data_IF_421524475899
#
_entry.id   IF_421524475899
#
_cell.length_a   1.000
_cell.length_b   1.000
_cell.length_c   1.000
_cell.angle_alpha   90.00
_cell.angle_beta   90.00
_cell.angle_gamma   90.00
#
_symmetry.space_group_name_H-M   'P 1'
#
loop_
_entity.id
_entity.type
_entity.pdbx_description
1 polymer ?
#
# COMPACT_ATOMS: atom_id res chain seq x y z
N UNK A 1 -24.34 -17.59 -2.73
CA UNK A 1 -24.16 -16.41 -1.63
C UNK A 1 -22.83 -15.67 -1.71
N UNK A 2 -24.11 -14.57 -2.24
CA UNK A 2 -22.91 -13.41 -3.14
C UNK A 2 -22.49 -12.84 -1.52
N UNK A 3 -21.24 -13.00 -1.55
CA UNK A 3 -19.70 -12.42 -0.46
C UNK A 3 -19.90 -10.98 -0.55
N UNK A 4 -20.05 -10.80 0.61
CA UNK A 4 -20.13 -8.63 0.81
C UNK A 4 -18.72 -8.27 0.08
N UNK A 5 -18.53 -7.40 -1.27
CA UNK A 5 -17.51 -6.80 -1.74
C UNK A 5 -16.20 -6.03 -0.74
N UNK A 6 -15.51 -6.38 -0.35
CA UNK A 6 -14.31 -6.23 0.83
C UNK A 6 -13.58 -4.46 0.20
N UNK A 7 -13.63 -3.47 1.46
CA UNK A 7 -13.41 -2.27 0.40
C UNK A 7 -11.54 -2.27 1.70
N UNK A 8 -10.38 -2.51 0.67
CA UNK A 8 -9.19 -2.20 1.32
C UNK A 8 -8.76 -0.78 1.08
N UNK A 9 -8.20 -0.48 2.13
CA UNK A 9 -7.90 0.92 2.55
C UNK A 9 -5.89 0.67 2.22
N UNK A 10 -5.00 1.89 1.87
CA UNK A 10 -4.03 1.55 1.63
C UNK A 10 -3.42 3.54 1.95
N UNK A 11 -2.77 2.67 2.91
CA UNK A 11 -2.07 4.18 4.01
C UNK A 11 -0.58 4.10 3.00
N UNK A 12 -0.47 4.91 2.02
CA UNK A 12 0.84 5.67 1.44
C UNK A 12 0.63 5.14 -0.18
N UNK A 13 0.79 6.31 -1.03
CA UNK A 13 1.07 5.77 -2.49
C UNK A 13 2.01 6.16 -2.95
N UNK A 14 2.80 5.56 -2.21
CA UNK A 14 5.07 5.71 -2.52
C UNK A 14 4.82 4.03 -3.18
N UNK A 15 5.93 3.95 -3.24
CA UNK A 15 6.64 2.26 -4.13
C UNK A 15 5.98 1.30 -3.79
N UNK A 16 5.83 1.06 -2.49
CA UNK A 16 4.71 0.08 -2.11
C UNK A 16 3.54 -0.17 -2.49
N UNK A 17 2.48 1.42 -1.64
CA UNK A 17 1.28 1.54 -1.86
C UNK A 17 0.73 1.74 -3.24
N UNK A 18 1.55 2.30 -4.15
CA UNK A 18 1.10 2.34 -5.65
C UNK A 18 1.31 1.05 -6.28
N UNK A 19 2.17 0.20 -6.26
CA UNK A 19 2.48 -0.90 -6.78
C UNK A 19 1.38 -1.85 -6.18
N UNK A 20 0.98 -2.17 -4.71
CA UNK A 20 0.32 -2.93 -4.26
C UNK A 20 -1.15 -2.72 -4.52
N UNK A 21 -1.55 -1.63 -4.81
CA UNK A 21 -3.13 -0.83 -5.74
C UNK A 21 -2.54 -1.82 -7.27
N UNK A 22 -1.69 -1.14 -8.05
CA UNK A 22 -1.91 -2.24 -9.03
C UNK A 22 -1.98 -3.11 -9.26
N UNK A 23 -1.19 -4.26 -8.35
CA UNK A 23 -1.43 -5.46 -8.41
C UNK A 23 -2.94 -5.88 -7.73
N UNK A 24 -3.51 -5.65 -6.83
CA UNK A 24 -4.85 -5.76 -6.49
C UNK A 24 -5.43 -5.44 -7.58
N UNK A 25 -6.26 -4.52 -7.86
CA UNK A 25 -6.38 -3.98 -9.28
C UNK A 25 -6.46 -4.91 -10.83
N UNK A 26 -5.25 -5.26 -10.63
CA UNK A 26 -4.93 -6.58 -12.02
C UNK A 26 -5.74 -7.35 -11.46
N UNK A 27 -5.70 -8.10 -10.14
CA UNK A 27 -6.26 -9.28 -9.49
C UNK A 27 -7.53 -9.03 -9.44
N UNK A 28 -8.47 -8.37 -10.31
CA UNK A 28 -9.76 -8.15 -9.66
C UNK A 28 -10.41 -7.65 -8.57
N UNK A 29 -9.70 -7.06 -7.79
CA UNK A 29 -9.96 -6.25 -6.89
C UNK A 29 -10.38 -4.91 -7.41
N UNK A 30 -11.87 -4.52 -7.02
CA UNK A 30 -12.31 -3.62 -7.64
C UNK A 30 -12.90 -2.44 -6.65
N UNK A 31 -12.65 -2.42 -5.46
CA UNK A 31 -13.01 -1.64 -4.23
C UNK A 31 -12.08 -1.00 -3.44
N UNK A 32 -11.16 0.16 -3.74
CA UNK A 32 -10.11 0.68 -2.79
C UNK A 32 -9.97 1.57 -2.73
N UNK A 33 -9.96 2.02 -1.08
CA UNK A 33 -9.45 3.86 -0.69
C UNK A 33 -8.09 4.09 -0.41
N UNK A 34 -7.59 5.46 -0.99
CA UNK A 34 -5.57 5.20 -0.66
C UNK A 34 -6.12 7.28 -0.17
N UNK A 35 -4.93 7.38 0.92
CA UNK A 35 -4.70 8.61 1.75
C UNK A 35 -3.34 8.44 1.19
N UNK A 36 -2.52 9.78 0.56
CA UNK A 36 -1.20 10.14 0.64
C UNK A 36 -1.52 11.67 0.65
N UNK A 37 -0.48 12.09 1.05
CA UNK A 37 -0.28 13.78 0.70
C UNK A 37 0.49 14.40 -0.09
N UNK A 38 1.44 13.28 -0.73
CA UNK A 38 2.68 14.16 -1.50
C UNK A 38 2.42 14.50 -2.85
N UNK A 39 3.25 14.89 -3.64
CA UNK A 39 3.10 15.26 -5.00
C UNK A 39 4.32 14.30 -5.65
N UNK A 40 4.17 14.16 -7.03
CA UNK A 40 5.24 13.09 -7.71
C UNK A 40 6.45 14.21 -8.09
N UNK A 41 7.12 13.88 -7.77
CA UNK A 41 8.79 13.86 -7.81
C UNK A 41 9.43 13.65 -8.93
N UNK A 42 10.55 13.85 -9.93
CA UNK A 42 11.12 12.76 -10.56
C UNK A 42 12.10 11.25 -9.77
N UNK A 43 11.79 11.97 -9.30
CA UNK A 43 12.93 10.98 -8.20
C UNK A 43 12.00 9.72 -7.67
N UNK A 44 10.62 9.83 -7.56
CA UNK A 44 9.77 8.80 -7.79
C UNK A 44 9.36 7.84 -8.77
N UNK A 45 10.19 8.21 -9.93
CA UNK A 45 9.83 7.46 -10.96
C UNK A 45 10.40 6.03 -11.21
N UNK A 46 11.42 5.99 -10.31
CA UNK A 46 12.49 5.08 -10.64
C UNK A 46 11.94 3.67 -9.79
N UNK A 47 10.50 3.89 -9.25
CA UNK A 47 9.92 2.94 -8.07
C UNK A 47 8.67 2.66 -8.18
N UNK A 48 7.82 4.18 -8.26
CA UNK A 48 6.10 4.41 -8.21
C UNK A 48 5.69 4.42 -9.11
N UNK A 49 4.64 4.05 -9.06
CA UNK A 49 3.28 3.74 -10.50
C UNK A 49 3.14 5.02 -10.91
N UNK A 50 4.08 5.46 -11.59
CA UNK A 50 3.91 6.76 -11.84
C UNK A 50 4.78 7.65 -13.01
N UNK A 51 4.13 8.26 -14.16
CA UNK A 51 4.58 8.16 -15.54
C UNK A 51 5.63 9.98 -15.61
N UNK A 52 6.24 9.97 -16.63
CA UNK A 52 7.06 11.54 -16.44
C UNK A 52 5.99 13.00 -17.11
N UNK A 53 5.19 12.64 -17.41
CA UNK A 53 3.76 13.44 -17.72
C UNK A 53 2.81 14.15 -16.35
N UNK A 54 3.27 13.00 -15.77
CA UNK A 54 2.26 13.29 -13.75
C UNK A 54 3.38 13.96 -12.66
N UNK A 55 4.52 14.62 -13.19
CA UNK A 55 5.53 15.02 -12.43
C UNK A 55 4.80 16.32 -12.06
N UNK A 56 4.96 16.85 -10.54
CA UNK A 56 3.97 18.34 -9.51
C UNK A 56 2.76 17.82 -10.25
N UNK A 57 2.42 16.38 -10.15
CA UNK A 57 0.47 16.27 -9.51
C UNK A 57 0.92 15.64 -8.92
N UNK A 58 -0.61 15.44 -7.81
CA UNK A 58 -0.93 14.79 -6.71
C UNK A 58 -0.58 13.65 -6.42
N UNK A 59 0.00 12.73 -5.66
CA UNK A 59 -0.18 11.40 -6.15
C UNK A 59 -1.02 10.52 -6.09
N UNK A 60 -1.80 11.01 -5.08
CA UNK A 60 -3.52 9.76 -5.11
C UNK A 60 -4.66 10.49 -6.47
N UNK A 61 -4.77 11.35 -6.78
CA UNK A 61 -5.11 11.43 -7.92
C UNK A 61 -4.39 10.96 -9.27
N UNK A 62 -3.42 10.92 -9.66
CA UNK A 62 -2.40 10.45 -10.25
C UNK A 62 -2.51 8.94 -10.62
N UNK A 63 -2.40 8.39 -9.17
CA UNK A 63 -2.61 7.29 -9.12
C UNK A 63 -4.31 6.34 -9.29
N UNK A 64 -5.13 7.35 -8.98
CA UNK A 64 -6.35 6.61 -9.26
C UNK A 64 -6.75 7.29 -11.19
N UNK A 65 -6.19 7.78 -11.78
CA UNK A 65 -5.94 7.97 -13.14
C UNK A 65 -5.21 6.81 -13.91
N UNK A 66 -4.19 6.17 -13.42
CA UNK A 66 -3.49 5.23 -13.34
C UNK A 66 -3.86 3.55 -13.23
N UNK A 67 -4.86 3.94 -12.22
CA UNK A 67 -5.79 2.75 -11.98
C UNK A 67 -6.44 2.15 -12.45
N UNK A 68 -7.75 3.56 -13.13
CA UNK A 68 -8.87 3.65 -13.55
C UNK A 68 -8.46 3.15 -15.44
N UNK A 69 -7.37 3.20 -15.62
CA UNK A 69 -6.97 3.24 -16.91
C UNK A 69 -6.95 1.11 -16.73
N UNK A 70 -6.70 0.82 -16.26
CA UNK A 70 -6.34 -0.80 -15.89
C UNK A 70 -7.95 -1.06 -15.56
N UNK A 71 -8.81 -0.65 -15.31
CA UNK A 71 -10.11 -1.29 -14.55
C UNK A 71 -11.43 -0.12 -14.70
N UNK A 72 -11.58 0.48 -15.37
CA UNK A 72 -12.74 1.35 -15.46
C UNK A 72 -14.14 1.72 -14.72
N UNK A 73 -14.56 0.56 -14.29
CA UNK A 73 -15.77 -0.14 -13.50
C UNK A 73 -14.76 0.23 -11.79
N UNK A 74 -13.54 0.30 -11.71
CA UNK A 74 -12.90 0.61 -10.54
C UNK A 74 -13.83 1.85 -9.46
N UNK A 75 -14.22 1.12 -8.50
CA UNK A 75 -14.37 1.58 -7.15
C UNK A 75 -13.31 2.13 -6.37
N UNK A 76 -12.33 3.71 -6.44
CA UNK A 76 -11.50 4.18 -6.20
C UNK A 76 -12.05 5.50 -4.89
N UNK A 77 -11.78 5.39 -3.70
CA UNK A 77 -12.05 6.63 -2.97
C UNK A 77 -10.13 6.44 -2.92
N UNK A 78 -10.04 8.12 -3.31
CA UNK A 78 -8.51 9.12 -2.88
C UNK A 78 -8.74 10.38 -1.89
N UNK A 79 -7.76 10.22 -0.91
CA UNK A 79 -8.35 11.99 -0.31
C UNK A 79 -6.41 12.13 -0.50
N UNK A 80 -5.99 13.34 -0.88
CA UNK A 80 -4.91 14.05 -0.60
C UNK A 80 -4.66 14.69 0.86
N UNK A 81 -4.28 14.27 2.18
CA UNK A 81 -4.15 14.00 3.10
C UNK A 81 -3.45 13.62 3.56
N UNK A 82 -2.54 14.04 5.16
CA UNK A 82 -1.63 12.65 5.93
C UNK A 82 -2.41 12.46 7.06
N UNK A 83 -2.09 11.42 6.90
CA UNK A 83 -3.23 10.63 7.68
C UNK A 83 -1.62 10.55 9.29
N UNK A 84 -2.77 11.02 10.47
CA UNK A 84 -2.07 11.08 11.88
C UNK A 84 -3.43 10.02 12.54
N UNK A 85 -2.90 10.11 13.99
CA UNK A 85 -3.43 9.85 15.09
C UNK A 85 -4.80 10.04 15.60
N UNK A 86 -4.96 10.87 14.99
CA UNK A 86 -6.40 12.22 14.86
C UNK A 86 -7.81 11.68 13.74
N UNK A 87 -7.17 11.08 12.63
CA UNK A 87 -7.93 10.96 11.35
C UNK A 87 -7.88 9.26 10.73
N UNK A 88 -6.94 8.87 11.51
CA UNK A 88 -6.64 7.84 11.11
C UNK A 88 -7.50 6.51 11.12
N UNK A 89 -8.04 6.14 11.99
CA UNK A 89 -9.43 5.50 12.71
C UNK A 89 -10.54 5.53 12.26
N UNK A 90 -10.97 6.62 11.67
CA UNK A 90 -11.92 7.36 10.95
C UNK A 90 -11.80 6.86 9.34
N UNK A 91 -11.37 7.39 8.83
CA UNK A 91 -10.93 7.26 7.03
C UNK A 91 -10.77 5.87 6.83
N UNK A 92 -10.09 4.92 7.92
CA UNK A 92 -10.06 3.10 7.73
C UNK A 92 -11.21 2.55 7.83
N UNK A 93 -12.03 3.26 8.54
CA UNK A 93 -13.39 2.54 9.46
C UNK A 93 -14.91 1.40 8.80
N UNK A 94 -14.19 2.06 7.67
CA UNK A 94 -15.30 1.11 6.42
C UNK A 94 -14.47 0.41 5.54
N UNK A 95 -12.95 -0.04 6.08
CA UNK A 95 -12.10 -1.25 5.09
C UNK A 95 -12.10 -2.27 5.80
N UNK A 96 -12.11 -3.51 5.41
CA UNK A 96 -12.18 -4.53 5.72
C UNK A 96 -10.79 -5.60 5.47
N UNK A 97 -9.71 -4.42 4.82
CA UNK A 97 -8.35 -4.72 4.93
C UNK A 97 -7.87 -3.12 4.70
N UNK A 98 -6.44 -3.21 5.83
CA UNK A 98 -5.74 -2.02 5.37
C UNK A 98 -3.87 -2.40 5.00
N UNK A 99 -3.89 -2.05 3.93
CA UNK A 99 -2.45 -1.84 3.90
C UNK A 99 -1.39 -0.67 4.39
N UNK A 100 -0.12 -0.72 5.06
CA UNK A 100 0.54 -0.02 5.78
C UNK A 100 1.64 -0.14 4.57
N UNK A 101 1.91 1.28 3.95
CA UNK A 101 3.00 1.56 3.30
C UNK A 101 3.54 3.20 3.22
N UNK A 102 3.79 3.16 4.52
CA UNK A 102 4.43 4.44 4.72
C UNK A 102 6.28 4.40 4.81
N UNK A 103 6.42 5.70 4.50
CA UNK A 103 8.22 5.46 4.42
C UNK A 103 7.85 5.56 5.49
N UNK A 104 7.59 5.58 7.03
CA UNK A 104 8.97 5.67 8.09
C UNK A 104 8.14 4.67 8.75
N UNK A 105 9.22 3.90 10.21
CA UNK A 105 8.73 3.51 10.68
C UNK A 105 8.20 3.96 12.01
N UNK A 106 7.85 5.26 12.49
CA UNK A 106 7.23 5.52 13.42
C UNK A 106 5.75 5.46 12.70
N UNK A 107 5.50 5.74 11.59
CA UNK A 107 4.07 5.46 10.84
C UNK A 107 3.47 4.71 11.43
N UNK A 108 4.15 3.41 10.78
CA UNK A 108 3.66 1.99 11.05
C UNK A 108 3.46 1.39 12.42
N UNK A 109 4.03 1.93 13.38
CA UNK A 109 3.69 1.76 14.59
C UNK A 109 2.16 2.65 15.16
N UNK A 110 1.65 3.89 14.77
CA UNK A 110 0.78 4.78 14.70
C UNK A 110 -0.43 4.07 14.33
N UNK A 111 -0.52 3.65 13.23
CA UNK A 111 -1.16 2.65 12.64
C UNK A 111 -1.34 1.26 13.06
N UNK A 112 -0.78 0.48 13.75
CA UNK A 112 -0.94 -0.98 14.57
C UNK A 112 -1.64 -0.25 15.47
N UNK A 113 -1.81 0.94 16.25
CA UNK A 113 -2.28 1.34 17.37
C UNK A 113 -3.59 1.90 17.20
N UNK A 114 -3.83 2.56 15.97
CA UNK A 114 -5.17 3.13 15.79
C UNK A 114 -6.23 2.41 14.82
N UNK A 115 -5.91 1.89 13.94
CA UNK A 115 -6.47 0.96 13.20
C UNK A 115 -6.58 -0.24 14.04
N UNK A 116 -8.11 -0.81 14.00
CA UNK A 116 -8.61 -1.59 14.67
C UNK A 116 -8.07 -2.93 14.76
N UNK A 117 -8.02 -3.86 15.81
CA UNK A 117 -7.87 -5.49 15.62
C UNK A 117 -8.76 -6.20 14.59
N UNK A 118 -9.52 -5.42 14.48
CA UNK A 118 -10.44 -6.97 13.34
C UNK A 118 -10.29 -6.59 12.06
N UNK A 119 -9.74 -5.42 11.27
CA UNK A 119 -9.48 -6.08 9.81
C UNK A 119 -7.99 -6.25 9.82
N UNK A 120 -7.48 -7.26 8.62
CA UNK A 120 -6.26 -7.48 8.16
C UNK A 120 -5.48 -6.79 7.81
N UNK A 121 -4.42 -6.86 8.41
CA UNK A 121 -3.50 -5.63 8.06
C UNK A 121 -2.49 -6.40 7.46
N UNK A 122 -1.76 -5.05 6.65
CA UNK A 122 -0.64 -6.11 5.50
C UNK A 122 0.54 -4.61 5.73
N UNK A 123 1.12 -5.34 5.83
CA UNK A 123 2.69 -4.14 6.50
C UNK A 123 3.85 -4.10 5.46
N UNK A 124 4.70 -3.15 4.96
CA UNK A 124 5.85 -3.47 4.22
C UNK A 124 6.72 -2.99 5.47
N UNK A 125 8.17 -3.99 5.38
CA UNK A 125 9.21 -3.55 6.47
C UNK A 125 10.65 -3.91 5.66
N UNK A 126 11.23 -3.07 5.25
CA UNK A 126 12.83 -3.45 4.67
C UNK A 126 12.84 -3.12 3.11
N UNK A 127 12.77 -2.47 2.39
CA UNK A 127 13.10 -2.02 1.19
C UNK A 127 13.90 -1.28 0.65
N UNK A 128 15.19 -1.33 1.16
CA UNK A 128 16.11 -0.76 0.61
C UNK A 128 17.03 -1.63 0.71
N UNK A 129 18.11 -0.61 -0.43
CA UNK A 129 19.11 -1.98 -1.10
C UNK A 129 18.60 -2.58 -1.84
N UNK A 130 19.40 -3.35 -2.63
CA UNK A 130 19.37 -3.81 -4.34
C UNK A 130 18.94 -5.59 -3.56
N UNK A 131 19.37 -6.22 -2.31
CA UNK A 131 19.41 -7.28 -2.00
C UNK A 131 18.07 -8.15 -2.04
N UNK A 132 17.80 -9.13 -2.49
CA UNK A 132 16.57 -9.86 -2.60
C UNK A 132 16.10 -11.38 -1.26
N UNK A 133 17.14 -11.88 -1.23
CA UNK A 133 17.24 -13.07 -0.35
C UNK A 133 16.71 -13.36 0.54
N UNK A 134 16.77 -12.25 1.70
CA UNK A 134 15.89 -12.20 2.95
C UNK A 134 14.67 -11.46 3.24
N UNK A 135 14.20 -11.87 1.42
CA UNK A 135 12.43 -10.96 1.55
C UNK A 135 11.86 -12.22 2.05
N UNK A 136 11.05 -11.97 3.44
CA UNK A 136 10.33 -12.63 4.01
C UNK A 136 8.91 -12.12 4.40
N UNK A 137 7.97 -13.18 5.16
CA UNK A 137 6.63 -12.86 5.72
C UNK A 137 7.14 -12.89 7.43
N UNK A 138 6.65 -12.25 8.14
CA UNK A 138 6.43 -12.30 9.76
C UNK A 138 5.11 -11.69 10.14
N UNK A 139 4.25 -13.16 10.67
CA UNK A 139 2.78 -12.79 11.22
C UNK A 139 3.21 -12.30 12.75
N UNK A 140 2.13 -11.64 13.29
CA UNK A 140 2.10 -10.64 14.32
C UNK A 140 0.77 -10.80 14.83
N UNK A 141 0.43 -11.33 15.92
CA UNK A 141 -1.07 -12.09 16.21
C UNK A 141 -1.84 -12.51 15.53
N UNK A 142 -3.47 -12.42 15.53
CA UNK A 142 -3.81 -13.54 14.27
C UNK A 142 -4.27 -12.86 12.80
N UNK A 143 -3.98 -11.36 12.84
CA UNK A 143 -4.50 -10.63 11.58
C UNK A 143 -3.53 -9.82 11.01
N UNK A 144 -2.47 -9.53 11.43
CA UNK A 144 -1.20 -8.55 11.36
C UNK A 144 -0.29 -9.40 10.35
N UNK A 145 0.33 -9.15 9.06
CA UNK A 145 1.23 -9.87 8.27
C UNK A 145 2.37 -8.50 7.99
N UNK A 146 3.63 -8.53 8.01
CA UNK A 146 4.75 -8.04 7.73
C UNK A 146 5.81 -8.28 6.49
N UNK A 147 6.00 -7.58 5.29
CA UNK A 147 6.55 -8.08 4.41
C UNK A 147 7.68 -7.44 3.96
N UNK A 148 9.00 -8.29 3.91
CA UNK A 148 10.26 -7.27 3.36
C UNK A 148 11.08 -7.81 4.18
N UNK A 149 12.41 -7.09 3.87
CA UNK A 149 13.57 -7.93 4.70
C UNK A 149 13.94 -7.78 6.41
N UNK A 150 12.85 -6.78 6.56
CA UNK A 150 13.23 -6.36 8.22
C UNK A 150 14.30 -5.50 8.57
N UNK A 151 15.20 -5.44 8.07
CA UNK A 151 16.21 -4.86 8.19
C UNK A 151 16.72 -3.81 7.95
N UNK A 152 16.50 -3.40 6.34
CA UNK A 152 17.04 -2.04 5.42
C UNK A 152 16.10 -0.64 5.80
N UNK A 153 17.05 0.08 5.84
CA UNK A 153 15.80 1.74 6.29
C UNK A 153 15.77 2.08 4.89
N UNK A 154 14.98 2.99 4.51
CA UNK A 154 15.41 3.59 3.24
C UNK A 154 15.88 4.87 3.09
N UNK A 155 16.28 5.59 4.26
CA UNK A 155 17.06 6.22 5.22
C UNK A 155 18.30 6.25 4.47
N UNK A 156 18.77 4.78 4.76
CA UNK A 156 20.32 4.55 4.42
C UNK A 156 20.48 4.34 3.57
N UNK A 157 19.53 3.18 2.46
CA UNK A 157 19.70 2.53 1.55
C UNK A 157 18.98 2.96 0.40
N UNK A 158 19.36 3.41 -0.86
CA UNK A 158 18.63 3.11 -2.24
C UNK A 158 17.81 1.98 -2.28
N UNK A 159 15.95 2.54 -2.60
CA UNK A 159 15.41 1.77 -3.08
C UNK A 159 15.46 1.40 -4.47
N UNK A 160 15.47 -0.02 -5.16
CA UNK A 160 15.45 -0.51 -6.45
C UNK A 160 13.96 -1.37 -6.82
N UNK A 161 13.70 -0.95 -7.72
CA UNK A 161 12.06 -1.28 -8.48
C UNK A 161 12.04 -2.36 -8.61
N UNK A 162 12.52 -3.27 -8.62
CA UNK A 162 12.87 -4.87 -8.53
C UNK A 162 12.38 -5.22 -6.62
N UNK A 163 13.41 -4.82 -5.97
CA UNK A 163 12.61 -5.33 -4.59
C UNK A 163 11.27 -4.73 -4.46
N UNK A 164 11.28 -3.34 -4.27
CA UNK A 164 9.95 -2.65 -4.00
C UNK A 164 8.97 -3.67 -4.92
N UNK A 165 8.95 -3.85 -6.23
CA UNK A 165 8.04 -4.98 -7.04
C UNK A 165 7.37 -6.33 -6.19
N UNK A 166 8.67 -6.75 -5.66
CA UNK A 166 8.45 -8.35 -4.96
C UNK A 166 8.16 -8.10 -3.89
N UNK A 167 8.05 -6.75 -3.02
CA UNK A 167 7.45 -6.71 -1.68
C UNK A 167 6.21 -6.35 -2.03
N UNK A 168 5.80 -5.59 -2.64
CA UNK A 168 4.61 -4.84 -3.26
C UNK A 168 3.55 -6.25 -3.54
N UNK A 169 4.08 -7.26 -4.58
CA UNK A 169 3.81 -8.10 -4.98
C UNK A 169 2.88 -9.56 -3.66
N UNK A 170 4.21 -9.66 -2.97
CA UNK A 170 4.05 -10.75 -2.07
C UNK A 170 2.88 -9.93 -1.01
N UNK A 171 2.48 -8.69 -0.61
CA UNK A 171 1.65 -7.80 0.21
C UNK A 171 0.49 -7.98 -0.67
N UNK A 172 0.24 -7.60 -1.74
CA UNK A 172 -0.73 -8.24 -2.63
C UNK A 172 -1.51 -9.23 -2.48
N UNK A 173 -0.50 -10.53 -2.61
CA UNK A 173 -1.08 -12.04 -2.35
C UNK A 173 -1.04 -11.95 -0.85
N UNK A 174 -0.76 -11.71 -0.19
CA UNK A 174 -1.25 -11.65 1.32
C UNK A 174 -2.96 -11.23 1.46
N UNK A 175 -3.26 -10.11 0.88
CA UNK A 175 -4.67 -9.04 0.77
C UNK A 175 -6.15 -10.22 0.15
N UNK A 176 -5.24 -10.66 -0.86
CA UNK A 176 -6.02 -11.64 -1.89
C UNK A 176 -6.21 -12.99 -1.46
N UNK A 177 -5.23 -13.60 -0.73
CA UNK A 177 -5.04 -15.06 -0.10
C UNK A 177 -5.86 -14.78 1.83
N UNK A 178 -5.73 -14.00 2.46
CA UNK A 178 -5.90 -13.58 3.36
C UNK A 178 -7.58 -12.72 3.29
N UNK A 179 -7.44 -12.10 2.47
CA UNK A 179 -8.61 -11.20 2.28
C UNK A 179 -10.05 -12.05 1.71
N UNK A 180 -9.89 -13.51 0.60
CA UNK A 180 -11.04 -14.11 0.40
C UNK A 180 -11.10 -14.35 -0.46
N UNK A 181 -10.32 -13.17 -1.95
CA UNK A 181 -10.47 -13.25 -3.38
C UNK A 181 -10.68 -14.40 -4.03
N UNK A 182 -10.27 -15.30 -3.56
CA UNK A 182 -10.28 -16.49 -4.28
C UNK A 182 -11.17 -17.62 -4.01
#
# INVERSE_FOLDING_TARGET
MVGRIKKIGIAGAGGLGSNVAVNLVRSGVDNIKVADFDVIDESNLNRQFYFKDQVGRIKVEALRENLTRINPDLSIEVRDMKLDKSNMREFFSDCDIVVEAFDKSKYKSMLLEHVGRKELIVCGSGIGHYNLEEIGIKKMGKNIYIVGDFSSDIKDCKTYSTKVQIVASMMANIVMERGGFY
#
